data_IF_440192995280
#
_entry.id   IF_440192995280
#
_cell.length_a   1.000
_cell.length_b   1.000
_cell.length_c   1.000
_cell.angle_alpha   90.00
_cell.angle_beta   90.00
_cell.angle_gamma   90.00
#
_symmetry.space_group_name_H-M   'P 1'
#
loop_
_entity.id
_entity.type
_entity.pdbx_description
1 polymer ?
#
# COMPACT_ATOMS: atom_id res chain seq x y z
N UNK A 1 12.64 -5.73 -46.05
CA UNK A 1 11.66 -5.11 -45.33
C UNK A 1 12.03 -4.56 -44.01
N UNK A 2 11.52 -3.54 -43.74
CA UNK A 2 12.29 -2.98 -42.95
C UNK A 2 11.25 -3.01 -40.99
N UNK A 3 11.81 -4.33 -40.10
CA UNK A 3 11.09 -4.25 -38.97
C UNK A 3 10.58 -3.11 -38.61
N UNK A 4 8.94 -3.53 -38.42
CA UNK A 4 8.51 -2.64 -37.68
C UNK A 4 8.36 -2.40 -36.47
N UNK A 5 9.14 -1.78 -35.73
CA UNK A 5 9.04 -1.80 -34.15
C UNK A 5 7.42 -1.62 -33.53
N UNK A 6 7.32 -2.71 -32.80
CA UNK A 6 6.12 -2.38 -31.99
C UNK A 6 6.57 -1.63 -30.58
N UNK A 7 5.88 -0.16 -30.37
CA UNK A 7 6.33 0.04 -29.41
C UNK A 7 5.82 -0.48 -28.45
N UNK A 8 5.97 -1.60 -27.85
CA UNK A 8 5.60 -2.44 -26.72
C UNK A 8 6.05 -1.15 -25.42
N UNK A 9 4.39 -0.74 -25.35
CA UNK A 9 4.48 0.53 -24.11
C UNK A 9 5.30 -0.22 -22.72
N UNK A 10 6.02 0.32 -22.33
CA UNK A 10 6.65 -0.21 -20.97
C UNK A 10 5.35 -0.21 -20.06
N UNK A 11 5.58 -1.15 -19.26
CA UNK A 11 4.59 -1.21 -17.67
C UNK A 11 4.53 0.32 -17.09
N UNK A 12 3.31 0.60 -16.47
CA UNK A 12 3.26 1.42 -15.56
C UNK A 12 3.98 1.82 -14.61
N UNK A 13 4.68 0.08 -14.10
CA UNK A 13 5.27 -0.22 -12.74
C UNK A 13 6.69 -0.18 -12.78
N UNK A 14 7.47 0.00 -14.17
CA UNK A 14 8.72 -0.12 -14.58
C UNK A 14 8.99 1.80 -14.54
N UNK A 15 8.04 1.92 -15.62
CA UNK A 15 8.16 3.60 -15.48
C UNK A 15 8.24 4.46 -14.29
N UNK A 16 7.18 4.21 -13.74
CA UNK A 16 7.47 4.76 -12.02
C UNK A 16 8.86 4.68 -11.64
N UNK A 17 8.88 2.96 -11.50
CA UNK A 17 10.26 2.28 -10.80
C UNK A 17 11.47 3.44 -11.27
N UNK A 18 12.07 3.29 -12.25
CA UNK A 18 12.66 4.10 -13.32
C UNK A 18 13.04 5.48 -12.69
N UNK A 19 11.40 6.46 -12.86
CA UNK A 19 11.78 7.66 -12.38
C UNK A 19 12.02 7.96 -10.69
N UNK A 20 11.42 6.86 -9.70
CA UNK A 20 11.35 7.12 -8.42
C UNK A 20 13.43 6.73 -8.37
N UNK A 21 13.95 5.53 -8.99
CA UNK A 21 14.98 5.29 -8.69
C UNK A 21 16.10 6.83 -9.34
N UNK A 22 16.04 7.17 -10.23
CA UNK A 22 16.43 8.62 -10.50
C UNK A 22 16.34 9.60 -9.24
N UNK A 23 15.56 9.60 -8.75
CA UNK A 23 15.32 10.63 -7.33
C UNK A 23 15.89 10.17 -5.80
N UNK A 24 16.47 8.88 -6.12
CA UNK A 24 17.31 8.28 -5.14
C UNK A 24 18.50 8.80 -4.77
N UNK A 25 19.22 9.37 -5.73
CA UNK A 25 20.16 9.96 -6.17
C UNK A 25 21.45 9.78 -4.68
N UNK A 26 21.70 9.84 -3.76
CA UNK A 26 22.57 9.31 -2.51
C UNK A 26 22.25 8.34 -1.04
N UNK A 27 21.01 8.19 -1.77
CA UNK A 27 20.20 7.11 -0.21
C UNK A 27 19.94 5.40 -0.87
N UNK A 28 20.69 5.13 0.27
CA UNK A 28 20.45 3.78 0.54
C UNK A 28 19.46 2.56 0.28
N UNK A 29 19.01 2.02 -0.40
CA UNK A 29 17.97 1.20 -0.63
C UNK A 29 16.90 1.01 0.53
N UNK A 30 17.52 0.10 1.46
CA UNK A 30 16.82 -0.19 2.54
C UNK A 30 16.16 1.00 3.34
N UNK A 31 17.10 2.57 3.32
CA UNK A 31 16.24 3.99 3.98
C UNK A 31 15.12 4.01 2.74
N UNK A 32 15.27 4.31 1.65
CA UNK A 32 15.10 4.94 0.36
C UNK A 32 13.28 4.24 0.68
N UNK A 33 13.00 2.86 0.44
CA UNK A 33 12.18 1.97 0.20
C UNK A 33 11.12 3.00 1.01
N UNK A 34 11.69 2.78 2.60
CA UNK A 34 10.30 3.15 3.63
C UNK A 34 9.90 4.47 2.87
N UNK A 35 10.19 5.62 2.22
CA UNK A 35 9.94 6.68 1.94
C UNK A 35 8.90 6.52 0.98
N UNK A 36 9.61 6.19 -0.09
CA UNK A 36 8.90 5.39 -1.64
C UNK A 36 7.96 4.86 -1.16
N UNK A 37 7.76 3.70 -0.37
CA UNK A 37 6.55 2.57 0.15
C UNK A 37 5.00 3.61 0.81
N UNK A 38 5.86 4.61 1.85
CA UNK A 38 4.71 4.87 2.59
C UNK A 38 4.08 6.50 1.44
N UNK A 39 5.02 6.48 0.41
CA UNK A 39 4.80 7.57 -0.14
C UNK A 39 3.12 6.88 -0.78
N UNK A 40 2.92 6.26 -2.09
CA UNK A 40 2.78 5.05 -2.06
C UNK A 40 1.64 4.58 -1.05
N UNK A 41 1.42 4.33 -0.20
CA UNK A 41 0.43 4.02 0.35
C UNK A 41 -0.45 5.50 0.96
N UNK A 42 0.30 6.40 1.23
CA UNK A 42 -0.77 7.64 1.34
C UNK A 42 -1.29 7.93 0.32
N UNK A 43 -0.86 7.71 -0.82
CA UNK A 43 -1.66 8.49 -2.29
C UNK A 43 -2.56 7.21 -2.50
N UNK A 44 -2.66 5.97 -1.78
CA UNK A 44 -3.67 4.76 -1.92
C UNK A 44 -4.93 5.44 -0.82
N UNK A 45 -4.35 5.73 0.63
CA UNK A 45 -5.55 6.10 1.59
C UNK A 45 -6.49 6.88 0.83
N UNK A 46 -5.28 8.49 0.53
CA UNK A 46 -5.92 9.56 0.28
C UNK A 46 -7.54 9.23 -1.50
N UNK A 47 -6.91 8.40 -2.04
CA UNK A 47 -7.74 8.12 -3.06
C UNK A 47 -8.88 7.40 -2.68
N UNK A 48 -8.39 6.38 -1.76
CA UNK A 48 -9.84 5.61 -1.16
C UNK A 48 -10.82 6.49 -0.31
N UNK A 49 -10.36 7.33 0.28
CA UNK A 49 -10.92 8.37 1.09
C UNK A 49 -11.58 9.49 0.13
N UNK A 50 -11.26 9.79 -0.80
CA UNK A 50 -11.76 10.91 -2.06
C UNK A 50 -12.66 10.01 -2.57
N UNK A 51 -13.17 8.99 -3.16
CA UNK A 51 -13.73 8.21 -3.08
C UNK A 51 -14.95 8.01 -2.86
N UNK A 52 -14.71 7.67 -1.57
CA UNK A 52 -15.64 7.59 -0.82
C UNK A 52 -16.34 8.83 -0.06
N UNK A 53 -15.91 9.57 -0.37
CA UNK A 53 -15.91 11.24 0.48
C UNK A 53 -16.76 12.17 -0.63
N UNK A 54 -16.62 11.61 -2.58
CA UNK A 54 -17.96 11.86 -3.47
C UNK A 54 -18.76 11.24 -3.55
N UNK A 55 -18.96 9.94 -2.87
CA UNK A 55 -20.23 9.19 -2.48
C UNK A 55 -20.95 9.98 -1.14
N UNK A 56 -20.22 10.09 -0.63
CA UNK A 56 -21.32 10.42 0.79
C UNK A 56 -22.02 12.07 0.24
N UNK A 57 -20.73 12.86 -0.10
CA UNK A 57 -21.36 14.55 -0.65
C UNK A 57 -22.97 14.10 -1.68
N UNK A 58 -22.41 13.19 -2.82
CA UNK A 58 -24.13 12.72 -3.37
C UNK A 58 -24.78 12.57 -2.33
N UNK A 59 -24.37 11.59 -1.14
CA UNK A 59 -25.67 11.24 -0.27
C UNK A 59 -25.98 12.13 0.57
N UNK A 60 -25.64 12.97 0.26
CA UNK A 60 -26.05 14.48 1.67
C UNK A 60 -26.98 14.56 1.84
N UNK A 61 -27.87 15.04 0.85
CA UNK A 61 -29.68 15.18 0.70
C UNK A 61 -30.05 14.09 1.39
N UNK A 62 -29.51 13.04 1.76
CA UNK A 62 -29.98 11.33 2.09
C UNK A 62 -29.51 11.51 3.47
N UNK A 63 -28.97 12.48 4.42
CA UNK A 63 -28.38 12.97 5.53
C UNK A 63 -26.74 12.10 5.94
N UNK A 64 -26.54 12.17 4.70
CA UNK A 64 -25.01 11.25 4.71
C UNK A 64 -23.97 12.70 5.39
N UNK A 65 -23.15 12.48 6.02
CA UNK A 65 -22.12 13.32 6.90
C UNK A 65 -20.74 12.93 6.45
N UNK A 66 -20.40 13.80 5.26
CA UNK A 66 -18.81 13.59 4.55
C UNK A 66 -17.66 13.72 5.61
N UNK A 67 -18.05 14.40 6.78
CA UNK A 67 -17.11 14.49 7.67
C UNK A 67 -16.86 13.80 9.18
N UNK A 68 -18.10 12.73 9.49
CA UNK A 68 -18.17 11.70 9.79
C UNK A 68 -17.56 10.81 10.22
N UNK A 69 -16.49 10.26 11.29
CA UNK A 69 -15.47 8.99 10.72
C UNK A 69 -16.14 7.56 10.92
N UNK A 70 -17.31 7.86 11.17
CA UNK A 70 -18.20 6.73 11.24
C UNK A 70 -18.02 6.00 9.85
N UNK A 71 -18.81 6.87 9.12
CA UNK A 71 -19.31 6.27 7.74
C UNK A 71 -18.20 5.83 7.07
N UNK A 72 -16.66 6.02 7.19
CA UNK A 72 -15.60 5.76 6.47
C UNK A 72 -15.40 4.29 7.36
N UNK A 73 -15.34 4.08 8.70
CA UNK A 73 -15.72 2.90 9.43
C UNK A 73 -16.21 1.46 8.86
N UNK A 74 -17.50 1.95 8.43
CA UNK A 74 -18.32 0.37 8.51
C UNK A 74 -18.09 0.32 6.88
N UNK A 75 -17.03 1.03 5.63
CA UNK A 75 -16.90 0.83 4.64
C UNK A 75 -15.24 0.19 4.02
N UNK A 76 -14.56 -0.38 5.59
CA UNK A 76 -13.30 -0.42 5.74
C UNK A 76 -12.46 0.43 5.11
N UNK A 77 -12.78 2.06 4.99
CA UNK A 77 -12.25 3.00 4.38
C UNK A 77 -11.46 3.78 5.74
N UNK A 78 -10.40 4.61 5.58
CA UNK A 78 -9.16 4.86 6.94
C UNK A 78 -10.02 6.25 6.46
N UNK A 79 -10.19 7.08 8.01
CA UNK A 79 -10.31 8.98 7.81
C UNK A 79 -9.19 9.63 7.10
N UNK A 80 -8.93 10.14 6.68
CA UNK A 80 -8.05 11.29 6.08
C UNK A 80 -8.16 12.92 6.80
N UNK A 81 -7.76 13.22 7.36
CA UNK A 81 -8.21 14.71 8.16
C UNK A 81 -7.79 15.20 6.88
N UNK A 82 -8.32 16.91 6.60
CA UNK A 82 -8.03 17.85 5.32
C UNK A 82 -6.37 17.37 5.38
N UNK A 83 -5.36 17.94 6.38
CA UNK A 83 -4.00 18.29 6.42
C UNK A 83 -3.30 17.11 5.66
N UNK A 84 -3.78 16.27 5.46
CA UNK A 84 -3.21 14.57 5.21
C UNK A 84 -4.26 14.31 3.55
N UNK A 85 -5.02 14.93 3.30
CA UNK A 85 -5.61 14.51 1.63
C UNK A 85 -4.25 15.05 0.65
N UNK A 86 -4.30 13.98 0.12
CA UNK A 86 -2.94 14.02 -1.07
C UNK A 86 -3.06 15.19 -2.35
N UNK A 87 -4.22 15.54 -2.18
CA UNK A 87 -4.29 17.27 -3.11
C UNK A 87 -3.75 18.56 -2.19
N UNK A 88 -3.79 17.98 -1.15
CA UNK A 88 -2.99 19.00 -0.06
C UNK A 88 -1.55 19.37 0.04
N UNK A 89 -1.17 18.48 0.12
CA UNK A 89 0.27 18.13 -0.07
C UNK A 89 0.22 18.09 -1.34
N UNK A 90 -0.03 17.82 -2.57
CA UNK A 90 0.62 18.50 -3.90
C UNK A 90 0.41 19.63 -3.73
N UNK A 91 0.08 20.40 -3.65
CA UNK A 91 -0.07 21.86 -3.36
C UNK A 91 1.20 22.43 -2.94
N UNK A 92 1.78 21.57 -1.67
CA UNK A 92 2.64 21.67 -0.88
C UNK A 92 3.84 21.23 -1.56
N UNK A 93 3.94 20.28 -2.53
CA UNK A 93 5.14 19.58 -2.73
C UNK A 93 6.66 20.38 -3.41
N UNK A 94 6.34 21.62 -3.84
CA UNK A 94 7.19 22.69 -4.42
C UNK A 94 8.24 23.41 -2.79
N UNK A 95 7.33 23.34 -1.94
CA UNK A 95 7.63 24.04 -0.68
C UNK A 95 9.08 23.20 0.21
N UNK A 96 10.06 24.31 1.15
CA UNK A 96 11.16 23.39 1.77
C UNK A 96 10.61 22.69 2.90
N UNK A 97 9.42 22.83 3.44
CA UNK A 97 8.26 21.95 4.18
C UNK A 97 7.59 20.83 4.36
N UNK A 98 7.90 20.67 2.89
CA UNK A 98 7.37 19.10 2.27
C UNK A 98 7.15 17.94 3.33
N UNK A 99 8.39 17.89 3.89
CA UNK A 99 9.05 16.70 4.62
C UNK A 99 7.95 16.98 5.98
N UNK A 100 7.99 18.51 6.63
CA UNK A 100 7.64 17.85 7.95
C UNK A 100 5.79 18.20 8.12
N UNK A 101 5.57 18.49 6.21
CA UNK A 101 3.88 18.68 6.15
C UNK A 101 3.48 16.83 5.83
N UNK A 102 4.55 16.41 5.01
CA UNK A 102 4.11 14.30 4.97
C UNK A 102 3.94 14.01 6.65
N UNK A 103 5.19 14.22 7.13
CA UNK A 103 5.11 13.81 9.05
C UNK A 103 4.46 14.29 9.78
N UNK A 104 4.19 15.49 9.63
CA UNK A 104 2.21 15.57 10.40
C UNK A 104 1.01 15.04 9.60
N UNK A 105 1.02 14.92 8.26
CA UNK A 105 -0.06 14.31 7.61
C UNK A 105 -0.43 12.68 8.17
N UNK A 106 1.16 11.91 8.01
CA UNK A 106 0.85 10.06 8.96
C UNK A 106 0.86 10.45 10.28
N UNK A 107 1.28 11.21 11.00
CA UNK A 107 0.93 11.57 12.06
C UNK A 107 -0.80 11.59 12.26
N UNK A 108 -1.38 12.78 12.01
CA UNK A 108 -2.84 12.95 12.04
C UNK A 108 -3.73 11.69 11.35
N UNK A 109 -3.42 11.16 10.46
CA UNK A 109 -4.05 9.66 9.95
C UNK A 109 -3.72 8.63 11.01
N UNK A 110 -2.57 8.90 11.93
CA UNK A 110 -2.59 7.43 12.75
C UNK A 110 -3.39 7.86 13.96
N UNK A 111 -3.57 9.25 14.27
CA UNK A 111 -4.19 9.32 15.32
C UNK A 111 -5.91 9.56 15.07
N UNK A 112 -6.08 9.62 14.31
CA UNK A 112 -7.64 9.27 13.74
C UNK A 112 -8.11 7.90 13.27
N UNK A 113 -7.00 6.96 13.25
CA UNK A 113 -7.54 5.51 13.07
C UNK A 113 -6.18 4.54 13.57
N UNK A 114 -6.55 4.98 15.06
CA UNK A 114 -6.00 4.13 16.12
C UNK A 114 -6.18 2.72 16.03
N UNK A 115 -6.94 2.03 15.90
CA UNK A 115 -7.03 0.47 15.66
C UNK A 115 -5.70 -0.73 14.68
N UNK A 116 -5.44 0.74 13.45
CA UNK A 116 -5.01 -0.26 12.31
C UNK A 116 -3.83 0.30 11.96
N UNK A 117 -3.23 1.46 12.45
CA UNK A 117 -2.28 2.01 11.53
C UNK A 117 -1.42 2.58 13.07
N UNK A 118 -1.54 2.62 14.21
CA UNK A 118 -0.58 2.78 15.36
C UNK A 118 1.05 2.43 14.97
N UNK A 119 1.46 3.45 14.70
CA UNK A 119 3.13 3.03 14.63
C UNK A 119 3.70 2.74 13.47
N UNK A 120 2.06 2.65 12.42
CA UNK A 120 3.21 2.02 11.19
C UNK A 120 3.21 2.17 10.15
N UNK A 121 2.85 3.83 10.20
CA UNK A 121 3.11 4.78 9.00
C UNK A 121 4.68 5.82 9.01
N UNK A 122 5.74 5.66 8.11
CA UNK A 122 6.85 6.25 8.31
C UNK A 122 6.86 7.56 8.88
N UNK A 123 7.79 8.21 9.51
CA UNK A 123 7.40 9.67 9.78
C UNK A 123 8.91 9.89 9.83
N UNK A 124 10.15 10.15 8.34
CA UNK A 124 11.66 10.07 8.02
C UNK A 124 10.88 11.28 7.14
N UNK A 125 10.10 11.77 6.70
CA UNK A 125 10.33 12.63 5.55
C UNK A 125 10.87 14.43 6.27
N UNK A 126 10.95 14.61 7.09
CA UNK A 126 11.56 15.71 7.75
C UNK A 126 12.83 15.70 7.92
N UNK A 127 13.61 14.60 7.58
CA UNK A 127 15.24 13.97 8.02
C UNK A 127 16.16 14.91 7.02
N UNK A 128 17.00 15.35 7.65
CA UNK A 128 17.91 16.37 6.55
C UNK A 128 18.61 15.57 5.42
N UNK A 129 18.76 14.10 5.65
CA UNK A 129 19.71 13.71 4.26
C UNK A 129 18.58 13.17 3.25
N UNK A 130 17.20 13.69 3.48
CA UNK A 130 16.39 13.83 2.39
C UNK A 130 16.33 15.11 1.20
N UNK A 131 16.78 15.10 0.14
CA UNK A 131 16.49 15.81 -0.55
C UNK A 131 14.54 16.55 -0.70
N UNK A 132 14.43 17.70 -0.37
CA UNK A 132 13.15 18.26 -0.56
C UNK A 132 12.63 18.21 -1.40
N UNK A 133 13.31 18.47 -2.94
CA UNK A 133 13.34 18.85 -4.26
C UNK A 133 12.84 17.86 -4.96
N UNK A 134 13.75 16.34 -4.40
CA UNK A 134 14.14 15.16 -4.80
C UNK A 134 12.07 14.97 -4.30
N UNK A 135 12.13 15.13 -2.84
CA UNK A 135 10.54 14.63 -2.32
C UNK A 135 9.49 15.20 -3.18
N UNK A 136 9.53 16.14 -3.62
CA UNK A 136 8.48 16.63 -4.12
C UNK A 136 8.35 16.47 -5.89
N UNK A 137 9.31 16.27 -6.04
CA UNK A 137 9.06 15.55 -7.70
C UNK A 137 8.67 14.33 -7.57
N UNK A 138 8.94 13.37 -6.68
CA UNK A 138 8.52 12.48 -6.32
C UNK A 138 6.77 11.99 -6.16
N UNK A 139 6.35 13.25 -5.01
CA UNK A 139 4.95 13.56 -5.41
C UNK A 139 3.93 14.01 -6.81
N UNK A 140 4.91 14.82 -7.67
CA UNK A 140 4.10 14.74 -8.61
C UNK A 140 4.55 13.70 -9.66
N UNK A 141 5.41 12.65 -9.54
CA UNK A 141 5.77 11.84 -10.13
C UNK A 141 4.09 10.85 -10.02
N UNK A 142 4.27 10.82 -8.39
CA UNK A 142 3.26 9.64 -8.50
C UNK A 142 1.85 10.30 -8.42
N UNK A 143 1.41 11.60 -8.43
CA UNK A 143 0.30 12.53 -8.82
C UNK A 143 -0.11 12.20 -10.43
N UNK A 144 0.92 11.83 -11.41
CA UNK A 144 0.73 11.98 -12.42
C UNK A 144 0.53 9.90 -12.90
N UNK A 145 1.12 9.36 -12.61
CA UNK A 145 0.37 8.50 -12.52
C UNK A 145 -0.51 7.92 -12.28
N UNK A 146 -1.45 8.39 -11.44
CA UNK A 146 -2.72 8.29 -11.10
C UNK A 146 -4.08 9.27 -12.72
N UNK A 147 -3.43 10.09 -13.36
CA UNK A 147 -4.18 11.25 -13.82
C UNK A 147 -4.69 10.39 -14.86
N UNK A 148 -4.59 9.34 -15.25
CA UNK A 148 -4.50 8.99 -16.55
C UNK A 148 -6.17 8.02 -16.58
N UNK A 149 -6.99 8.58 -16.54
CA UNK A 149 -8.57 8.15 -17.10
C UNK A 149 -8.92 6.98 -15.72
N UNK A 150 -10.41 7.09 -15.04
CA UNK A 150 -11.12 6.16 -14.71
C UNK A 150 -10.53 5.18 -13.87
N UNK A 151 -9.89 4.12 -14.89
CA UNK A 151 -9.10 2.85 -15.00
C UNK A 151 -7.86 3.08 -14.13
N UNK A 152 -7.28 4.23 -14.42
CA UNK A 152 -5.80 4.39 -13.53
C UNK A 152 -6.30 5.16 -11.91
N UNK A 153 -7.20 5.18 -11.78
CA UNK A 153 -7.77 5.89 -10.25
C UNK A 153 -8.01 4.17 -9.76
N UNK A 154 -7.98 3.11 -10.47
CA UNK A 154 -8.29 2.13 -9.66
C UNK A 154 -7.76 1.47 -8.61
N UNK A 155 -7.92 1.31 -7.64
CA UNK A 155 -7.00 0.81 -6.30
C UNK A 155 -6.46 -0.25 -6.58
N UNK A 156 -6.65 -1.45 -7.57
CA UNK A 156 -5.74 -2.11 -7.94
C UNK A 156 -4.39 -1.75 -8.94
N UNK A 157 -4.41 -0.76 -9.42
CA UNK A 157 -3.07 -0.26 -10.23
C UNK A 157 -2.11 0.00 -9.10
N UNK A 158 -2.32 0.65 -7.95
CA UNK A 158 -1.28 1.37 -6.81
C UNK A 158 -1.08 0.39 -6.14
N UNK A 159 -1.66 -0.74 -5.94
CA UNK A 159 -1.58 -2.00 -5.46
C UNK A 159 -0.20 -2.94 -6.59
N UNK A 160 -0.70 -2.67 -7.69
CA UNK A 160 -0.02 -3.58 -8.63
C UNK A 160 1.47 -2.71 -8.39
N UNK A 161 1.33 -1.70 -8.48
CA UNK A 161 2.98 -0.42 -8.26
C UNK A 161 3.42 -1.13 -7.28
N UNK A 162 2.92 -0.97 -6.04
CA UNK A 162 3.33 -1.34 -4.75
C UNK A 162 3.95 -2.83 -4.81
N UNK A 163 3.30 -3.88 -5.49
CA UNK A 163 3.54 -5.15 -4.64
C UNK A 163 5.28 -4.99 -5.96
N UNK A 164 5.09 -4.96 -7.19
CA UNK A 164 6.42 -4.46 -7.81
C UNK A 164 7.65 -4.01 -7.28
N UNK A 165 7.10 -2.48 -6.70
CA UNK A 165 8.53 -1.98 -5.94
C UNK A 165 8.55 -2.83 -4.84
N UNK A 166 7.63 -3.48 -3.85
CA UNK A 166 8.37 -4.28 -2.99
C UNK A 166 9.68 -5.39 -3.39
N UNK A 167 9.16 -6.10 -4.33
CA UNK A 167 10.21 -6.86 -5.35
C UNK A 167 11.08 -6.23 -5.62
N UNK A 168 11.05 -5.73 -6.38
CA UNK A 168 12.66 -4.71 -6.66
C UNK A 168 13.02 -4.16 -5.61
N UNK A 169 12.90 -3.66 -4.47
CA UNK A 169 13.81 -3.60 -3.60
C UNK A 169 14.12 -4.53 -2.34
N UNK A 170 13.32 -5.67 -2.57
CA UNK A 170 13.48 -6.92 -2.06
C UNK A 170 15.49 -7.31 -2.63
N UNK A 171 15.03 -7.50 -4.53
CA UNK A 171 16.54 -7.80 -5.09
C UNK A 171 17.14 -6.48 -4.84
N UNK A 172 16.93 -5.75 -4.95
CA UNK A 172 17.72 -4.66 -4.54
C UNK A 172 18.91 -4.36 -3.17
N UNK A 173 18.25 -5.25 -2.49
CA UNK A 173 18.53 -5.13 -0.63
C UNK A 173 19.82 -6.43 -0.72
N UNK A 174 20.01 -7.43 -1.50
CA UNK A 174 20.21 -8.64 -1.92
C UNK A 174 20.25 -9.50 -0.97
N UNK A 175 19.05 -9.14 -0.11
CA UNK A 175 18.83 -10.47 1.42
C UNK A 175 18.19 -11.53 0.50
N UNK A 176 18.32 -12.54 -0.10
CA UNK A 176 18.43 -13.93 -0.40
C UNK A 176 17.27 -14.94 0.10
N UNK A 177 16.28 -14.32 0.66
CA UNK A 177 15.10 -14.82 1.71
C UNK A 177 13.96 -14.64 1.01
N UNK A 178 13.33 -15.69 1.30
CA UNK A 178 11.76 -16.15 1.34
C UNK A 178 11.17 -15.37 2.41
N UNK A 179 11.73 -14.47 3.26
CA UNK A 179 11.17 -14.64 4.51
C UNK A 179 10.57 -12.46 4.21
N UNK A 180 11.28 -12.36 3.11
CA UNK A 180 11.06 -10.73 3.09
C UNK A 180 10.17 -10.58 1.56
N UNK A 181 10.19 -11.71 0.81
CA UNK A 181 9.69 -11.46 -0.90
C UNK A 181 9.53 -12.86 -1.37
N UNK A 182 8.84 -13.42 -1.74
CA UNK A 182 8.47 -14.40 -2.28
C UNK A 182 8.02 -14.15 -3.79
N UNK A 183 8.62 -14.82 -5.09
CA UNK A 183 8.22 -14.11 -6.36
C UNK A 183 6.81 -14.64 -6.59
N UNK A 184 6.30 -14.13 -7.34
CA UNK A 184 4.77 -14.13 -7.79
C UNK A 184 4.77 -15.47 -8.62
N UNK A 185 5.04 -16.22 -9.28
CA UNK A 185 5.33 -17.15 -9.83
C UNK A 185 5.23 -18.51 -9.31
N UNK A 186 6.09 -18.63 -7.78
CA UNK A 186 6.00 -20.22 -7.05
C UNK A 186 4.82 -19.54 -6.11
N UNK A 187 4.41 -18.19 -5.31
CA UNK A 187 3.48 -17.99 -4.98
C UNK A 187 1.89 -18.34 -5.89
N UNK A 188 1.62 -18.06 -7.11
CA UNK A 188 0.90 -18.48 -7.83
C UNK A 188 0.64 -19.64 -7.75
N UNK A 189 1.77 -20.50 -8.26
CA UNK A 189 1.68 -22.45 -8.25
C UNK A 189 1.82 -22.50 -7.03
N UNK A 190 1.63 -22.28 -5.91
CA UNK A 190 1.70 -22.92 -4.49
C UNK A 190 0.06 -22.76 -4.30
N UNK A 191 -0.57 -21.40 -4.47
CA UNK A 191 -2.62 -21.26 -4.44
C UNK A 191 -2.72 -22.01 -5.14
N UNK A 192 -2.48 -21.77 -6.43
CA UNK A 192 -3.34 -22.82 -7.52
C UNK A 192 -3.44 -24.78 -7.29
N UNK A 193 -2.18 -24.98 -6.51
CA UNK A 193 -1.83 -26.18 -6.30
C UNK A 193 -2.82 -26.41 -5.01
N UNK A 194 -2.88 -25.48 -4.29
CA UNK A 194 -3.90 -25.75 -2.85
C UNK A 194 -5.22 -25.26 -2.66
N UNK A 195 -5.64 -25.12 -4.00
CA UNK A 195 -7.39 -24.29 -4.31
C UNK A 195 -7.76 -23.69 -2.83
N UNK A 196 -7.53 -22.85 -2.51
CA UNK A 196 -8.65 -22.42 -1.23
C UNK A 196 -9.59 -21.71 -1.34
N UNK A 197 -10.53 -22.35 -1.48
CA UNK A 197 -12.13 -22.03 -2.01
C UNK A 197 -12.42 -21.68 -0.73
N UNK A 198 -12.27 -22.57 0.39
CA UNK A 198 -13.35 -22.25 2.06
C UNK A 198 -12.23 -22.24 3.26
N UNK A 199 -12.25 -21.81 4.66
CA UNK A 199 -11.51 -22.01 5.54
C UNK A 199 -10.35 -21.15 5.85
N UNK A 200 -9.38 -21.64 6.28
CA UNK A 200 -8.41 -20.60 6.99
C UNK A 200 -7.03 -20.83 6.47
N UNK A 201 -6.69 -19.97 5.64
CA UNK A 201 -5.44 -19.49 5.13
C UNK A 201 -4.67 -19.44 6.50
N UNK A 202 -3.51 -20.01 6.34
CA UNK A 202 -2.24 -19.91 7.57
C UNK A 202 -0.86 -19.92 6.86
N UNK A 203 -0.05 -18.66 6.98
CA UNK A 203 1.45 -18.78 6.70
C UNK A 203 1.73 -18.17 7.84
N UNK A 204 2.92 -19.33 8.38
CA UNK A 204 3.55 -18.90 9.70
C UNK A 204 4.34 -18.29 9.41
N UNK A 205 5.13 -17.89 8.12
CA UNK A 205 6.45 -17.05 7.25
C UNK A 205 5.94 -15.85 6.43
N UNK A 206 4.57 -15.67 6.22
CA UNK A 206 4.26 -14.48 5.22
C UNK A 206 5.09 -13.76 4.85
N UNK A 207 6.27 -13.17 5.13
CA UNK A 207 6.82 -12.17 4.43
C UNK A 207 6.03 -10.99 4.29
N UNK A 208 5.99 -10.30 3.15
CA UNK A 208 5.26 -9.03 2.49
C UNK A 208 4.02 -9.68 2.47
N UNK A 209 3.51 -10.59 2.59
CA UNK A 209 2.22 -10.89 2.68
C UNK A 209 1.08 -11.71 1.19
N UNK A 210 2.47 -12.02 0.36
CA UNK A 210 2.25 -12.24 -1.26
C UNK A 210 1.20 -13.36 -1.13
N UNK A 211 0.85 -14.36 -0.42
CA UNK A 211 0.74 -15.89 -0.43
C UNK A 211 -0.95 -15.25 -0.15
N UNK A 212 -1.61 -14.52 0.82
CA UNK A 212 -2.83 -13.78 0.72
C UNK A 212 -3.18 -13.27 0.14
N UNK A 213 -2.71 -12.21 -1.11
CA UNK A 213 -2.96 -11.58 -2.29
C UNK A 213 -3.02 -12.55 -3.42
N UNK A 214 -2.50 -13.32 -3.30
CA UNK A 214 -2.89 -14.63 -4.30
C UNK A 214 -3.94 -15.18 -4.37
N UNK A 215 -3.87 -15.59 -3.02
CA UNK A 215 -5.54 -16.44 -2.35
C UNK A 215 -6.28 -16.08 -2.92
N UNK A 216 -6.68 -14.43 -2.56
CA UNK A 216 -7.89 -13.56 -2.84
C UNK A 216 -8.49 -13.42 -4.51
N UNK A 217 -7.01 -13.22 -5.42
CA UNK A 217 -6.79 -13.30 -6.83
C UNK A 217 -7.11 -14.94 -7.18
N UNK A 218 -6.91 -15.86 -6.58
CA UNK A 218 -7.53 -16.98 -6.85
C UNK A 218 -8.60 -17.56 -6.60
N UNK A 219 -9.56 -16.98 -5.88
CA UNK A 219 -10.85 -16.90 -5.61
C UNK A 219 -11.54 -15.98 -6.55
N UNK A 220 -11.10 -14.56 -7.16
CA UNK A 220 -11.73 -13.83 -7.75
C UNK A 220 -11.80 -14.78 -9.29
N UNK A 221 -10.56 -15.23 -9.61
CA UNK A 221 -10.32 -15.96 -10.72
C UNK A 221 -11.34 -17.27 -10.93
N UNK A 222 -11.60 -17.81 -10.47
CA UNK A 222 -12.25 -19.01 -9.73
C UNK A 222 -14.20 -19.06 -9.34
N UNK A 223 -14.12 -17.58 -9.31
CA UNK A 223 -15.69 -16.99 -8.80
C UNK A 223 -16.91 -17.43 -9.81
N UNK A 224 -16.84 -18.07 -11.09
CA UNK A 224 -17.76 -18.63 -11.73
C UNK A 224 -18.04 -20.35 -11.79
N UNK A 225 -16.64 -20.64 -10.74
CA UNK A 225 -16.57 -22.15 -11.03
C UNK A 225 -17.46 -23.00 -9.53
N UNK A 226 -17.38 -21.62 -8.65
CA UNK A 226 -18.13 -21.98 -7.27
C UNK A 226 -19.27 -20.75 -6.60
N UNK A 227 -20.48 -21.36 -6.89
CA UNK A 227 -21.90 -20.64 -6.63
C UNK A 227 -21.93 -20.73 -4.92
N UNK A 228 -20.96 -20.47 -4.25
CA UNK A 228 -20.99 -19.67 -2.55
C UNK A 228 -21.41 -18.50 -3.14
N UNK A 229 -21.96 -17.91 -1.42
CA UNK A 229 -22.27 -16.86 -1.72
C UNK A 229 -20.84 -16.39 -0.84
N UNK A 230 -20.23 -15.81 -1.65
CA UNK A 230 -18.93 -15.71 -1.03
C UNK A 230 -18.87 -14.11 -1.02
N UNK A 231 -19.00 -13.51 0.47
CA UNK A 231 -19.31 -11.96 0.82
C UNK A 231 -18.12 -11.68 -0.06
N UNK A 232 -17.75 -10.29 -0.32
CA UNK A 232 -17.29 -9.71 -1.42
C UNK A 232 -16.27 -9.23 0.04
N UNK A 233 -15.30 -9.64 -0.09
CA UNK A 233 -14.31 -9.38 0.64
C UNK A 233 -13.52 -7.72 0.32
N UNK A 234 -14.01 -6.66 0.93
CA UNK A 234 -13.29 -5.41 0.85
C UNK A 234 -12.03 -5.26 0.34
N UNK A 235 -11.52 -5.12 -0.75
CA UNK A 235 -10.30 -4.82 -1.44
C UNK A 235 -9.27 -4.37 -0.63
N UNK A 236 -9.72 -3.07 0.22
CA UNK A 236 -9.00 -2.50 1.31
C UNK A 236 -8.27 -3.27 2.72
N UNK A 237 -9.28 -4.24 2.68
CA UNK A 237 -8.57 -5.39 3.70
C UNK A 237 -7.07 -5.71 3.43
N UNK A 238 -6.60 -6.21 2.13
CA UNK A 238 -5.61 -7.03 1.55
C UNK A 238 -4.11 -6.03 1.52
N UNK A 239 -4.76 -5.00 0.91
CA UNK A 239 -3.40 -4.13 0.75
C UNK A 239 -2.86 -3.35 2.33
N UNK A 240 -3.83 -3.25 2.92
CA UNK A 240 -3.55 -2.45 4.43
C UNK A 240 -2.76 -3.48 5.42
N UNK A 241 -3.41 -4.60 5.52
CA UNK A 241 -2.74 -5.39 6.42
C UNK A 241 -1.22 -5.88 5.69
N UNK A 242 -0.95 -6.20 4.48
CA UNK A 242 0.18 -6.45 3.90
C UNK A 242 1.06 -5.02 4.10
N UNK A 243 0.65 -3.67 4.03
CA UNK A 243 1.66 -2.77 4.55
C UNK A 243 1.90 -2.70 6.24
N UNK A 244 0.68 -2.74 6.91
CA UNK A 244 0.94 -2.52 8.19
C UNK A 244 2.33 -3.66 8.76
N UNK A 245 1.88 -5.27 8.44
CA UNK A 245 2.81 -5.91 8.65
C UNK A 245 4.13 -6.04 7.94
N UNK A 246 4.00 -5.87 7.10
CA UNK A 246 5.35 -4.95 5.67
C UNK A 246 6.36 -3.83 7.06
N UNK A 247 5.86 -2.94 7.20
CA UNK A 247 6.23 -1.86 8.12
C UNK A 247 6.36 -2.52 9.66
N UNK A 248 5.15 -3.10 10.05
CA UNK A 248 6.30 -3.56 11.77
C UNK A 248 7.13 -4.74 11.19
N UNK A 249 7.39 -5.29 10.27
CA UNK A 249 8.51 -6.52 9.95
C UNK A 249 9.88 -5.47 9.71
N UNK A 250 9.80 -4.42 9.28
CA UNK A 250 10.74 -3.78 8.53
C UNK A 250 10.97 -2.15 9.39
N UNK A 251 10.54 -1.95 10.03
CA UNK A 251 10.49 -0.87 11.10
C UNK A 251 11.98 -1.09 12.61
N UNK A 252 13.03 -0.85 12.55
CA UNK A 252 14.08 -1.16 13.25
C UNK A 252 13.35 -0.39 14.75
N UNK A 253 12.20 -0.20 15.10
CA UNK A 253 12.20 0.71 16.34
C UNK A 253 10.88 -0.32 17.04
N UNK A 254 10.89 -2.09 16.57
CA UNK A 254 10.14 -2.80 17.06
C UNK A 254 11.51 -2.77 18.54
N UNK A 255 11.39 -2.55 19.29
CA UNK A 255 11.73 -2.77 21.02
C UNK A 255 10.52 -4.05 21.39
N UNK A 256 11.03 -5.24 21.08
CA UNK A 256 10.63 -6.18 22.14
C UNK A 256 9.86 -5.41 23.69
N UNK A 257 8.46 -5.03 23.58
CA UNK A 257 7.76 -4.49 24.42
C UNK A 257 7.32 -6.33 25.00
N UNK A 258 8.37 -7.00 25.63
CA UNK A 258 7.69 -7.85 27.05
C UNK A 258 6.79 -7.45 27.71
N UNK A 259 5.41 -7.68 27.14
CA UNK A 259 4.22 -7.96 28.10
C UNK A 259 4.33 -9.50 28.21
N UNK A 260 4.65 -9.60 29.73
CA UNK A 260 4.11 -11.41 29.94
C UNK A 260 2.73 -10.87 30.28
N UNK A 261 1.81 -12.60 29.90
CA UNK A 261 2.60 -13.71 30.15
C UNK A 261 1.25 -14.80 28.99
N UNK A 262 2.67 -15.26 27.88
CA UNK A 262 2.44 -16.28 27.38
C UNK A 262 3.19 -16.52 26.04
N UNK A 263 4.34 -17.82 25.69
CA UNK A 263 5.24 -17.53 24.84
C UNK A 263 5.08 -18.41 23.68
N UNK A 264 3.83 -17.95 23.07
CA UNK A 264 3.78 -18.57 22.01
C UNK A 264 3.24 -18.07 20.84
N UNK A 265 3.18 -17.45 19.95
CA UNK A 265 2.35 -16.32 18.61
C UNK A 265 2.34 -14.84 18.82
N UNK A 266 3.79 -14.13 18.23
CA UNK A 266 3.88 -13.42 17.86
C UNK A 266 4.50 -13.30 16.40
N UNK A 267 3.89 -12.85 15.70
CA UNK A 267 3.94 -12.69 14.13
C UNK A 267 3.05 -13.46 12.89
N UNK A 268 2.22 -14.25 13.84
CA UNK A 268 1.42 -14.88 12.62
C UNK A 268 0.11 -14.24 11.97
N UNK A 269 -0.28 -14.17 10.98
CA UNK A 269 -0.92 -13.40 9.92
C UNK A 269 -2.04 -14.63 9.70
N UNK A 270 -3.61 -14.78 10.30
CA UNK A 270 -4.35 -15.81 9.87
C UNK A 270 -5.64 -15.17 9.33
N UNK A 271 -6.19 -15.42 8.09
CA UNK A 271 -7.49 -15.28 7.42
C UNK A 271 -8.53 -16.07 6.89
N UNK A 272 -9.69 -16.08 7.75
CA UNK A 272 -10.49 -16.45 7.00
C UNK A 272 -11.27 -16.30 5.81
N UNK A 273 -11.88 -17.32 5.34
CA UNK A 273 -11.96 -17.42 3.83
C UNK A 273 -13.20 -17.99 3.91
#
# INVERSE_FOLDING_TARGET
MKKKKSNTEEPLEKKLWKAADKLRKNMDAAEYKHVVLGLIFLKYISDAFEEHYQKLVELKNEGADPEDKNEYTAENVFYVPPSARWKWLQGRAKLPTIGKDIDDAMVAIEKDNPKSLRDVLPKVYSQEKLDKASLGSLIDLLSTATLGTKEAQSKDILGKVFEYFLGQFALAEGKKGGQFYTPTCVVRLLVEMLEPYEGRVFDPCCGSGGMFVQSEKFIEAHSDHYKAPSKRLSHNLCFLDNFSDFVRKNSKTAKIKRFSSNPSFDGCIERTF
#
